data_IF_587851657516
#
_entry.id   IF_587851657516
#
_cell.length_a   1.000
_cell.length_b   1.000
_cell.length_c   1.000
_cell.angle_alpha   90.00
_cell.angle_beta   90.00
_cell.angle_gamma   90.00
#
_symmetry.space_group_name_H-M   'P 1'
#
loop_
_entity.id
_entity.type
_entity.pdbx_description
1 polymer ?
#
# COMPACT_ATOMS: atom_id res chain seq x y z
N UNK A 1 -7.46 -13.61 17.08
CA UNK A 1 -8.10 -13.67 16.31
C UNK A 1 -8.39 -13.41 15.06
N UNK A 2 -8.03 -11.90 14.59
CA UNK A 2 -8.08 -11.20 13.28
C UNK A 2 -6.58 -11.78 12.08
N UNK A 3 -5.79 -12.20 12.94
CA UNK A 3 -4.37 -12.47 11.89
C UNK A 3 -4.58 -14.06 11.73
N UNK A 4 -5.26 -14.96 12.04
CA UNK A 4 -5.45 -16.04 11.32
C UNK A 4 -6.15 -16.58 9.97
N UNK A 5 -7.26 -15.57 10.12
CA UNK A 5 -8.11 -15.15 9.08
C UNK A 5 -7.35 -14.22 7.58
N UNK A 6 -6.19 -13.14 8.01
CA UNK A 6 -5.58 -12.43 7.16
C UNK A 6 -4.42 -13.23 6.48
N UNK A 7 -3.95 -14.64 6.96
CA UNK A 7 -3.50 -15.22 6.38
C UNK A 7 -3.44 -16.31 5.55
N UNK A 8 -4.82 -16.73 5.97
CA UNK A 8 -5.94 -17.51 4.80
C UNK A 8 -5.91 -16.64 3.63
N UNK A 9 -6.28 -15.33 3.60
CA UNK A 9 -7.02 -15.01 2.68
C UNK A 9 -5.51 -14.19 2.05
N UNK A 10 -4.40 -14.08 2.58
CA UNK A 10 -3.81 -13.85 1.36
C UNK A 10 -2.85 -14.91 0.89
N UNK A 11 -3.13 -15.88 1.15
CA UNK A 11 -3.00 -17.20 0.29
C UNK A 11 -3.76 -17.60 -0.62
N UNK A 12 -5.05 -17.09 -0.66
CA UNK A 12 -6.18 -17.47 -1.28
C UNK A 12 -5.79 -16.40 -2.68
N UNK A 13 -5.30 -15.17 -2.22
CA UNK A 13 -5.21 -14.15 -3.31
C UNK A 13 -3.89 -14.85 -4.16
N UNK A 14 -2.92 -15.25 -3.38
CA UNK A 14 -1.85 -15.49 -3.91
C UNK A 14 -2.26 -17.08 -4.65
N UNK A 15 -2.74 -17.59 -4.38
CA UNK A 15 -3.31 -19.38 -5.47
C UNK A 15 -4.06 -18.67 -6.44
N UNK A 16 -4.94 -17.36 -6.44
CA UNK A 16 -6.05 -16.83 -7.30
C UNK A 16 -5.32 -16.11 -8.19
N UNK A 17 -4.00 -15.06 -8.01
CA UNK A 17 -3.42 -13.94 -8.94
C UNK A 17 -2.23 -15.01 -9.71
N UNK A 18 -1.93 -16.48 -9.22
CA UNK A 18 -0.84 -17.25 -9.92
C UNK A 18 -1.86 -17.53 -10.77
N UNK A 19 -3.08 -18.25 -10.14
CA UNK A 19 -3.99 -19.00 -11.79
C UNK A 19 -3.98 -17.94 -12.32
N UNK A 20 -4.55 -16.77 -12.25
CA UNK A 20 -5.00 -15.82 -13.51
C UNK A 20 -4.01 -16.22 -14.53
N UNK A 21 -2.33 -15.16 -13.46
CA UNK A 21 -1.57 -15.26 -14.45
C UNK A 21 -1.14 -16.20 -15.42
N UNK A 22 -1.16 -17.48 -14.94
CA UNK A 22 -1.07 -18.72 -15.82
C UNK A 22 -2.07 -18.50 -17.04
N UNK A 23 -3.06 -18.60 -16.90
CA UNK A 23 -4.42 -18.53 -18.02
C UNK A 23 -3.64 -17.59 -19.13
N UNK A 24 -3.66 -16.17 -18.39
CA UNK A 24 -2.90 -14.93 -19.27
C UNK A 24 -1.47 -15.40 -20.67
N UNK A 25 -0.27 -15.86 -19.67
CA UNK A 25 0.15 -16.34 -20.06
C UNK A 25 0.00 -17.68 -21.36
N UNK A 26 -1.03 -18.36 -21.28
CA UNK A 26 -1.22 -19.69 -22.23
C UNK A 26 -2.02 -18.61 -22.92
N UNK A 27 -2.95 -17.57 -22.50
CA UNK A 27 -3.94 -16.96 -23.93
C UNK A 27 -2.44 -16.59 -24.53
N UNK A 28 -1.46 -15.57 -24.39
CA UNK A 28 -0.02 -14.97 -25.28
C UNK A 28 0.54 -16.46 -26.11
N UNK A 29 0.76 -17.17 -25.04
CA UNK A 29 1.18 -18.20 -26.09
C UNK A 29 0.41 -19.09 -27.14
N UNK A 30 -1.11 -19.00 -26.72
CA UNK A 30 -1.80 -19.28 -27.91
C UNK A 30 -1.85 -17.88 -28.95
N UNK A 31 -1.94 -16.82 -28.95
CA UNK A 31 -2.22 -15.74 -29.81
C UNK A 31 -1.26 -14.64 -29.95
N UNK A 32 -0.20 -14.39 -29.14
CA UNK A 32 1.34 -13.39 -29.85
C UNK A 32 0.65 -12.06 -29.45
N UNK A 33 -0.24 -11.89 -28.55
CA UNK A 33 -1.24 -10.48 -28.10
C UNK A 33 -0.24 -10.18 -26.88
N UNK A 34 0.81 -8.61 -27.62
CA UNK A 34 1.41 -8.16 -26.43
C UNK A 34 0.64 -7.53 -25.35
N UNK A 35 -0.45 -7.28 -25.17
CA UNK A 35 -1.00 -6.77 -23.68
C UNK A 35 -1.06 -7.73 -23.02
N UNK A 36 -1.59 -9.33 -23.56
CA UNK A 36 -1.71 -10.13 -22.80
C UNK A 36 -0.25 -10.75 -21.95
N UNK A 37 0.93 -10.52 -22.74
CA UNK A 37 1.85 -10.82 -22.20
C UNK A 37 2.16 -9.41 -21.11
N UNK A 38 2.24 -8.60 -21.15
CA UNK A 38 1.88 -7.17 -20.37
C UNK A 38 0.79 -7.88 -18.86
N UNK A 39 -0.05 -8.17 -19.29
CA UNK A 39 -0.93 -8.43 -18.17
C UNK A 39 -0.42 -9.71 -17.32
N UNK A 40 0.10 -10.51 -18.34
CA UNK A 40 0.51 -11.99 -17.51
C UNK A 40 1.86 -11.40 -16.82
N UNK A 41 2.46 -10.54 -16.98
CA UNK A 41 3.57 -9.80 -16.54
C UNK A 41 3.22 -9.45 -14.69
N UNK A 42 2.39 -8.55 -14.84
CA UNK A 42 1.10 -7.74 -14.07
C UNK A 42 0.69 -8.66 -12.89
N UNK A 43 -0.30 -10.09 -13.54
CA UNK A 43 -0.39 -10.77 -12.67
C UNK A 43 0.57 -11.34 -11.71
N UNK A 44 2.03 -11.71 -12.37
CA UNK A 44 3.05 -12.13 -11.25
C UNK A 44 3.53 -11.24 -10.53
N UNK A 45 3.66 -10.24 -10.88
CA UNK A 45 3.80 -8.75 -10.17
C UNK A 45 3.14 -8.93 -8.32
N UNK A 46 1.80 -9.06 -8.86
CA UNK A 46 0.89 -8.93 -8.35
C UNK A 46 1.25 -10.05 -7.34
N UNK A 47 1.40 -11.55 -7.35
CA UNK A 47 1.45 -12.57 -6.78
C UNK A 47 2.73 -12.37 -5.98
N UNK A 48 3.58 -11.91 -6.35
CA UNK A 48 5.04 -11.33 -6.43
C UNK A 48 4.90 -10.29 -4.80
N UNK A 49 3.68 -9.43 -4.77
CA UNK A 49 3.41 -8.58 -3.87
C UNK A 49 2.77 -9.36 -2.65
N UNK A 50 2.06 -10.07 -2.95
CA UNK A 50 1.34 -10.74 -1.69
C UNK A 50 2.58 -11.71 -1.17
N UNK A 51 3.61 -12.56 -1.75
CA UNK A 51 4.42 -13.04 -1.16
C UNK A 51 5.13 -12.48 -0.24
N UNK A 52 5.89 -11.10 -0.42
CA UNK A 52 6.56 -9.90 0.03
C UNK A 52 5.79 -9.28 1.14
N UNK A 53 4.59 -9.60 1.04
CA UNK A 53 3.36 -8.99 2.19
C UNK A 53 3.22 -10.03 3.68
N UNK A 54 3.44 -10.61 2.75
CA UNK A 54 3.44 -12.37 4.13
C UNK A 54 4.92 -12.29 4.67
N UNK A 55 6.08 -12.14 3.82
CA UNK A 55 7.49 -11.89 4.26
C UNK A 55 7.11 -11.10 5.58
N UNK A 56 6.53 -10.03 4.74
CA UNK A 56 7.30 -8.27 5.92
C UNK A 56 6.56 -8.71 7.26
N UNK A 57 5.27 -8.94 6.64
CA UNK A 57 4.56 -9.16 8.03
C UNK A 57 4.60 -10.34 9.24
N UNK A 58 5.31 -11.32 8.31
CA UNK A 58 6.58 -12.37 9.21
C UNK A 58 7.31 -12.05 10.23
N UNK A 59 8.14 -11.14 9.34
CA UNK A 59 9.06 -10.36 9.68
C UNK A 59 9.06 -9.21 10.88
N UNK A 60 7.87 -8.57 10.61
CA UNK A 60 7.40 -7.80 11.68
C UNK A 60 7.38 -7.98 12.98
N UNK A 61 6.93 -9.05 12.97
CA UNK A 61 6.33 -9.50 14.61
C UNK A 61 7.39 -10.12 15.33
N UNK A 62 8.89 -9.97 14.95
CA UNK A 62 9.84 -10.56 15.54
C UNK A 62 9.77 -9.11 16.83
N UNK A 63 10.61 -10.23 18.12
CA UNK A 63 10.47 -9.13 19.37
C UNK A 63 11.77 -7.94 19.40
N UNK A 64 11.48 -6.99 20.04
CA UNK A 64 12.60 -6.40 20.21
C UNK A 64 14.19 -7.07 20.39
N UNK A 65 14.81 -6.02 19.92
CA UNK A 65 16.57 -6.80 20.08
C UNK A 65 17.01 -5.23 20.78
N UNK A 66 18.46 -5.66 21.25
CA UNK A 66 19.46 -4.61 21.85
C UNK A 66 19.48 -3.56 20.49
N UNK A 67 19.72 -4.17 19.19
CA UNK A 67 19.73 -3.75 18.14
C UNK A 67 18.99 -2.70 17.21
N UNK A 68 17.58 -2.89 18.09
CA UNK A 68 15.94 -2.76 17.37
C UNK A 68 15.18 -3.02 18.40
N UNK A 69 15.41 -1.75 19.57
CA UNK A 69 15.00 -1.41 20.74
C UNK A 69 13.08 -1.59 20.35
N UNK A 70 13.23 -0.90 19.78
CA UNK A 70 11.31 -0.53 18.89
C UNK A 70 11.08 -1.58 18.38
N UNK A 71 11.86 -2.81 18.30
CA UNK A 71 11.34 -3.35 17.60
C UNK A 71 11.34 -3.97 15.71
N UNK A 72 10.16 -4.38 15.09
CA UNK A 72 10.65 -4.85 14.01
C UNK A 72 9.34 -4.30 12.65
N UNK A 73 8.66 -3.47 13.57
CA UNK A 73 7.61 -3.19 12.79
C UNK A 73 7.51 -2.56 11.67
N UNK A 74 8.24 -1.90 11.27
CA UNK A 74 9.11 -1.04 10.29
C UNK A 74 8.79 -1.71 9.07
N UNK A 75 9.29 -3.12 9.05
CA UNK A 75 9.95 -3.85 8.15
C UNK A 75 8.78 -4.43 7.36
N UNK A 76 7.40 -3.93 7.91
CA UNK A 76 5.88 -4.00 6.75
C UNK A 76 6.40 -2.67 6.14
N UNK A 77 7.08 -1.21 5.83
CA UNK A 77 7.24 -0.15 5.45
C UNK A 77 7.90 -0.69 4.40
N UNK A 78 9.30 -1.54 5.07
CA UNK A 78 10.55 -2.11 4.04
C UNK A 78 9.91 -2.86 2.89
N UNK A 79 9.29 -3.84 3.03
CA UNK A 79 8.82 -4.71 2.33
C UNK A 79 7.39 -3.74 1.41
N UNK A 80 6.39 -3.44 1.57
CA UNK A 80 5.79 -2.33 0.62
C UNK A 80 6.95 -1.18 0.01
N UNK A 81 7.73 -0.64 0.17
CA UNK A 81 8.31 0.09 -0.68
C UNK A 81 9.43 -0.64 -1.63
N UNK A 82 9.86 -2.13 -1.35
CA UNK A 82 10.50 -2.59 -2.48
C UNK A 82 9.13 -2.91 -3.52
N UNK A 83 8.20 -3.72 -3.10
CA UNK A 83 7.07 -3.77 -3.71
C UNK A 83 6.88 -2.72 -4.43
N UNK A 84 7.23 -1.60 -4.45
CA UNK A 84 6.25 -0.78 -5.31
C UNK A 84 7.46 -0.32 -6.36
N UNK A 85 8.88 0.04 -5.42
CA UNK A 85 9.72 0.13 -6.89
C UNK A 85 10.05 -1.38 -8.10
N UNK A 86 10.39 -2.20 -6.83
CA UNK A 86 10.81 -3.65 -7.88
C UNK A 86 9.58 -4.06 -8.43
N UNK A 87 8.10 -4.82 -7.97
CA UNK A 87 7.82 -5.50 -8.60
C UNK A 87 6.31 -4.37 -9.57
N UNK A 88 6.16 -3.37 -9.86
CA UNK A 88 5.69 -2.29 -10.13
C UNK A 88 6.37 -1.45 -11.24
N UNK A 89 7.54 -0.95 -10.64
CA UNK A 89 8.49 -0.41 -12.10
C UNK A 89 9.11 -1.64 -13.21
N UNK A 90 9.35 -2.71 -12.28
CA UNK A 90 9.48 -3.58 -13.64
C UNK A 90 8.56 -4.39 -14.37
N UNK A 91 7.22 -4.36 -13.75
CA UNK A 91 6.54 -4.92 -14.98
C UNK A 91 6.03 -3.94 -15.63
N UNK A 92 5.77 -2.67 -15.46
CA UNK A 92 5.44 -1.52 -16.20
C UNK A 92 6.36 -0.89 -17.45
N UNK A 93 8.43 -0.92 -16.30
CA UNK A 93 9.10 -1.05 -17.51
C UNK A 93 9.16 -2.73 -18.72
N UNK A 94 8.62 -3.96 -18.44
CA UNK A 94 8.81 -4.62 -18.96
C UNK A 94 7.52 -4.55 -20.02
N UNK A 95 6.69 -3.63 -19.60
CA UNK A 95 5.54 -3.65 -20.56
C UNK A 95 5.55 -2.71 -21.60
N UNK A 96 6.38 -1.60 -21.09
CA UNK A 96 7.03 -0.25 -21.95
C UNK A 96 7.67 -0.87 -23.35
N UNK A 97 8.75 -1.76 -22.55
CA UNK A 97 9.65 -2.50 -23.53
C UNK A 97 9.08 -3.78 -24.52
N UNK A 98 8.11 -4.49 -24.26
CA UNK A 98 7.37 -5.37 -24.91
C UNK A 98 6.49 -4.39 -26.28
N UNK A 99 5.66 -3.34 -25.64
CA UNK A 99 5.60 -2.59 -26.27
C UNK A 99 6.28 -1.83 -27.52
N UNK A 100 6.99 -1.41 -27.18
CA UNK A 100 8.36 -1.19 -28.33
C UNK A 100 8.58 -1.95 -28.97
N UNK A 101 8.91 -3.73 -28.68
CA UNK A 101 9.44 -4.21 -29.60
C UNK A 101 7.91 -4.48 -30.64
N UNK A 102 6.83 -4.96 -30.03
CA UNK A 102 5.57 -4.89 -30.79
C UNK A 102 5.32 -4.06 -31.71
N UNK A 103 6.01 -2.61 -31.69
CA UNK A 103 5.50 -1.73 -32.90
C UNK A 103 7.01 -1.92 -33.84
N UNK A 104 8.12 -2.51 -33.14
CA UNK A 104 9.47 -2.49 -34.17
C UNK A 104 8.45 -3.59 -35.09
N UNK A 105 8.16 -4.59 -34.70
CA UNK A 105 7.34 -6.26 -35.26
C UNK A 105 6.56 -5.59 -36.19
N UNK A 106 5.27 -4.69 -36.12
CA UNK A 106 4.77 -4.27 -37.02
C UNK A 106 5.37 -3.18 -37.66
N UNK A 107 5.83 -2.10 -37.75
CA UNK A 107 6.92 -1.16 -38.31
C UNK A 107 7.14 -1.82 -39.41
N UNK A 108 8.15 -2.94 -38.97
CA UNK A 108 8.58 -4.02 -40.30
C UNK A 108 8.02 -4.99 -41.16
N UNK A 109 6.52 -4.67 -40.65
CA UNK A 109 6.09 -5.40 -41.48
C UNK A 109 5.76 -7.54 -41.29
N UNK A 110 6.04 -7.54 -40.19
CA UNK A 110 5.77 -8.70 -39.61
C UNK A 110 4.64 -9.24 -39.76
N UNK A 111 4.31 -10.75 -39.87
CA UNK A 111 2.65 -11.44 -39.92
C UNK A 111 2.30 -10.86 -38.51
N UNK A 112 1.12 -10.13 -38.12
CA UNK A 112 0.49 -9.99 -36.38
C UNK A 112 0.01 -11.49 -36.09
N UNK A 113 1.08 -12.47 -35.75
CA UNK A 113 0.52 -13.42 -34.51
C UNK A 113 -1.04 -13.36 -34.19
N UNK A 114 -1.65 -12.34 -33.45
CA UNK A 114 -3.04 -12.33 -33.08
C UNK A 114 -3.90 -11.93 -34.15
N UNK A 115 -4.14 -11.49 -35.00
CA UNK A 115 -4.79 -11.68 -36.36
C UNK A 115 -5.00 -12.52 -37.12
N UNK A 116 -4.06 -13.05 -37.12
CA UNK A 116 -3.55 -14.51 -38.13
C UNK A 116 -4.11 -16.07 -37.17
N UNK A 117 -4.18 -15.63 -35.98
CA UNK A 117 -4.27 -17.04 -34.91
C UNK A 117 -5.88 -17.21 -35.22
N UNK A 118 -5.83 -18.48 -35.10
CA UNK A 118 -7.50 -19.19 -35.15
C UNK A 118 -8.16 -19.34 -33.49
N UNK A 119 -7.02 -18.75 -32.72
CA UNK A 119 -7.29 -18.14 -30.70
C UNK A 119 -7.48 -16.87 -30.58
N UNK A 120 -7.98 -16.47 -31.51
CA UNK A 120 -8.28 -14.62 -32.06
C UNK A 120 -9.29 -13.99 -30.63
N UNK A 121 -9.95 -15.24 -30.47
CA UNK A 121 -11.35 -14.92 -29.16
C UNK A 121 -10.37 -15.53 -28.02
N UNK A 122 -9.61 -15.82 -27.41
CA UNK A 122 -9.09 -16.52 -26.75
C UNK A 122 -8.71 -15.17 -25.70
N UNK A 123 -7.85 -14.08 -25.68
CA UNK A 123 -7.21 -12.87 -25.82
C UNK A 123 -8.71 -12.17 -24.81
N UNK A 124 -9.62 -12.15 -25.47
CA UNK A 124 -11.03 -11.52 -25.14
C UNK A 124 -11.81 -12.14 -23.78
N UNK A 125 -11.85 -13.35 -24.07
CA UNK A 125 -12.18 -14.27 -23.17
C UNK A 125 -11.66 -14.17 -21.64
N UNK A 126 -10.41 -14.19 -21.99
CA UNK A 126 -9.61 -14.57 -20.67
C UNK A 126 -9.51 -13.06 -19.74
N UNK A 127 -9.91 -11.74 -21.04
CA UNK A 127 -9.98 -10.23 -19.79
C UNK A 127 -10.97 -10.19 -19.94
N UNK A 128 -12.30 -10.52 -20.20
CA UNK A 128 -13.44 -10.16 -19.53
C UNK A 128 -13.73 -11.25 -18.58
N UNK A 129 -13.21 -12.61 -18.07
CA UNK A 129 -13.25 -13.21 -17.10
C UNK A 129 -12.18 -12.69 -16.04
N UNK A 130 -11.00 -12.13 -16.28
CA UNK A 130 -10.00 -11.72 -15.70
C UNK A 130 -10.79 -10.15 -14.86
N UNK A 131 -11.29 -9.97 -15.95
CA UNK A 131 -12.07 -8.43 -15.53
C UNK A 131 -13.39 -8.39 -14.74
N UNK A 132 -14.10 -9.78 -14.68
CA UNK A 132 -15.30 -9.85 -13.37
C UNK A 132 -14.30 -10.61 -12.29
N UNK A 133 -13.39 -11.20 -12.35
CA UNK A 133 -12.57 -12.22 -10.99
C UNK A 133 -12.46 -11.09 -10.48
N UNK A 134 -11.64 -9.82 -11.27
CA UNK A 134 -10.80 -8.75 -10.36
C UNK A 134 -11.90 -7.73 -9.97
N UNK A 135 -13.11 -7.71 -10.25
CA UNK A 135 -13.46 -6.64 -9.80
C UNK A 135 -14.40 -7.16 -8.33
N UNK A 136 -14.63 -8.51 -8.98
CA UNK A 136 -15.48 -9.05 -7.15
C UNK A 136 -13.85 -9.01 -6.02
N UNK A 137 -12.70 -9.05 -6.63
CA UNK A 137 -11.39 -8.90 -5.40
C UNK A 137 -11.91 -7.72 -5.12
N UNK A 138 -11.88 -6.21 -6.45
CA UNK A 138 -11.99 -5.07 -5.82
C UNK A 138 -12.99 -4.63 -4.87
N UNK A 139 -13.81 -5.42 -5.44
CA UNK A 139 -15.47 -4.99 -4.51
C UNK A 139 -15.36 -5.53 -2.48
N UNK A 140 -14.23 -6.55 -2.64
CA UNK A 140 -14.13 -7.18 -1.67
C UNK A 140 -13.30 -6.23 -0.74
N UNK A 141 -12.24 -5.83 -1.07
CA UNK A 141 -11.02 -4.65 -0.61
C UNK A 141 -11.33 -3.40 -0.34
N UNK A 142 -12.52 -3.18 -1.20
CA UNK A 142 -13.38 -1.98 -0.82
C UNK A 142 -14.28 -1.73 0.12
N UNK A 143 -15.32 -2.79 0.03
CA UNK A 143 -15.62 -3.36 1.44
C UNK A 143 -15.16 -3.75 3.09
N UNK A 144 -14.00 -4.46 3.03
CA UNK A 144 -12.94 -4.28 3.78
C UNK A 144 -12.63 -2.95 4.43
N UNK A 145 -12.15 -2.43 3.55
CA UNK A 145 -11.37 -1.18 3.89
C UNK A 145 -12.66 0.31 4.09
N UNK A 146 -13.67 0.35 3.38
CA UNK A 146 -14.60 0.70 3.90
C UNK A 146 -14.85 0.64 5.58
N UNK A 147 -14.92 -0.45 6.53
CA UNK A 147 -14.40 -0.90 7.62
C UNK A 147 -13.98 0.01 8.00
N UNK A 148 -12.71 0.17 7.66
CA UNK A 148 -11.63 1.29 8.19
C UNK A 148 -11.57 2.23 7.97
N UNK A 149 -12.23 2.60 7.22
CA UNK A 149 -11.98 4.12 6.66
C UNK A 149 -12.96 4.83 6.59
N UNK A 150 -13.84 4.10 7.49
CA UNK A 150 -14.97 5.42 8.09
C UNK A 150 -15.33 6.45 7.01
N UNK A 151 -15.84 7.89 7.74
CA UNK A 151 -16.35 9.09 6.39
C UNK A 151 -15.56 9.88 5.97
N UNK A 152 -13.88 8.98 5.67
CA UNK A 152 -13.02 9.64 4.89
C UNK A 152 -13.50 9.45 3.42
N UNK A 153 -12.30 10.52 2.62
CA UNK A 153 -12.47 10.35 1.60
C UNK A 153 -11.58 9.00 0.96
N UNK A 154 -11.63 8.68 -0.72
CA UNK A 154 -10.22 7.69 -0.91
C UNK A 154 -8.95 8.35 -0.84
N UNK A 155 -8.79 9.32 -1.15
CA UNK A 155 -7.66 9.74 -1.50
C UNK A 155 -7.22 10.15 -0.09
N UNK A 156 -8.20 10.58 0.87
CA UNK A 156 -7.51 10.47 2.12
C UNK A 156 -7.23 9.63 3.08
N UNK A 157 -8.17 8.37 2.67
CA UNK A 157 -7.42 6.92 3.33
C UNK A 157 -6.19 6.19 2.99
N UNK A 158 -5.77 6.79 1.59
CA UNK A 158 -4.98 6.32 0.76
C UNK A 158 -3.55 6.83 1.73
N UNK A 159 -3.43 8.37 1.28
CA UNK A 159 -2.40 8.98 2.45
C UNK A 159 -2.16 9.44 3.80
N UNK A 160 -3.26 9.04 4.34
CA UNK A 160 -3.51 8.95 5.83
C UNK A 160 -2.83 7.48 6.79
N UNK A 161 -3.85 6.52 5.54
CA UNK A 161 -2.97 5.21 6.06
C UNK A 161 -2.22 4.29 6.47
N UNK A 162 -1.75 4.23 7.90
CA UNK A 162 0.00 3.68 8.46
C UNK A 162 -0.28 2.32 8.42
N UNK A 163 -1.00 1.58 8.30
CA UNK A 163 -0.93 0.23 7.27
C UNK A 163 -0.93 0.11 5.90
N UNK A 164 0.49 0.02 5.16
CA UNK A 164 0.86 0.11 4.19
C UNK A 164 -0.02 -0.94 3.20
N UNK A 165 -0.40 -2.34 4.04
CA UNK A 165 -1.53 -3.72 3.24
C UNK A 165 -2.54 -2.72 2.34
N UNK A 166 -3.06 -2.57 3.02
CA UNK A 166 -4.40 -1.87 2.48
C UNK A 166 -4.07 -0.80 1.34
N UNK A 167 -3.67 0.12 1.32
CA UNK A 167 -3.78 0.90 0.36
C UNK A 167 -3.13 0.45 -1.28
N UNK A 168 -1.80 0.02 -0.80
CA UNK A 168 -1.12 -0.94 -2.04
C UNK A 168 -2.08 -1.81 -2.55
N UNK A 169 -2.91 -2.73 -2.14
CA UNK A 169 -3.73 -3.31 -2.36
C UNK A 169 -4.71 -2.93 -3.17
N UNK A 170 -5.61 -1.77 -2.99
CA UNK A 170 -6.74 -1.04 -3.09
C UNK A 170 -5.78 -0.48 -4.70
N UNK A 171 -4.70 0.15 -4.60
CA UNK A 171 -4.28 0.76 -5.67
C UNK A 171 -3.90 -0.63 -7.28
N UNK A 172 -3.47 -1.63 -6.85
CA UNK A 172 -2.57 -2.40 -7.21
C UNK A 172 -4.38 -3.03 -8.20
N UNK A 173 -5.43 -3.46 -7.31
CA UNK A 173 -6.71 -4.09 -7.80
C UNK A 173 -7.35 -2.70 -8.87
N UNK A 174 -7.29 -1.90 -8.62
CA UNK A 174 -7.53 -0.64 -9.69
C UNK A 174 -6.96 -0.61 -10.42
N UNK A 175 -5.69 -0.57 -10.20
CA UNK A 175 -4.47 -0.41 -11.39
C UNK A 175 -4.72 -1.96 -12.51
N UNK A 176 -4.62 -2.90 -11.71
CA UNK A 176 -4.88 -4.37 -12.63
C UNK A 176 -6.47 -4.16 -13.40
N UNK A 177 -7.77 -3.42 -12.69
CA UNK A 177 -8.49 -3.83 -13.19
C UNK A 177 -8.61 -2.70 -14.83
N UNK A 178 -8.19 -1.39 -14.69
CA UNK A 178 -7.63 -0.24 -15.87
C UNK A 178 -6.65 -0.71 -16.71
N UNK A 179 -5.76 -1.97 -16.27
CA UNK A 179 -4.78 -2.06 -17.52
C UNK A 179 -5.28 -3.83 -18.11
N UNK A 180 -6.59 -4.50 -17.93
CA UNK A 180 -7.19 -4.87 -18.40
C UNK A 180 -8.33 -4.14 -19.15
N UNK A 181 -9.04 -3.15 -19.02
CA UNK A 181 -9.56 -2.35 -19.91
C UNK A 181 -8.73 -2.13 -20.61
N UNK A 182 -7.81 -1.49 -20.66
CA UNK A 182 -6.53 -0.94 -21.73
C UNK A 182 -6.63 -1.92 -23.23
N UNK A 183 -5.90 -3.00 -22.13
CA UNK A 183 -5.99 -4.55 -22.95
C UNK A 183 -7.08 -4.96 -23.73
N UNK A 184 -7.81 -4.78 -23.32
CA UNK A 184 -9.10 -5.07 -24.22
C UNK A 184 -9.99 -4.04 -25.11
N UNK A 185 -9.89 -2.97 -25.01
CA UNK A 185 -9.30 -1.86 -25.71
C UNK A 185 -8.86 -2.11 -26.95
N UNK A 186 -7.16 -2.45 -26.57
CA UNK A 186 -6.46 -2.09 -27.94
C UNK A 186 -6.47 -3.87 -28.68
N UNK A 187 -6.87 -4.74 -27.60
CA UNK A 187 -6.87 -6.12 -28.34
C UNK A 187 -8.49 -6.22 -29.54
N UNK A 188 -9.11 -5.99 -28.39
CA UNK A 188 -11.08 -5.37 -29.53
C UNK A 188 -10.89 -4.43 -30.50
N UNK A 189 -10.24 -3.41 -30.54
CA UNK A 189 -9.83 -2.66 -31.70
C UNK A 189 -9.00 -3.27 -32.80
N UNK A 190 -7.62 -3.44 -32.43
CA UNK A 190 -6.38 -4.37 -33.16
C UNK A 190 -7.67 -5.29 -34.12
N UNK A 191 -8.51 -6.25 -33.71
CA UNK A 191 -9.22 -7.41 -34.10
C UNK A 191 -10.31 -6.51 -35.21
N UNK A 192 -10.88 -5.67 -34.65
CA UNK A 192 -12.11 -5.19 -35.70
C UNK A 192 -11.46 -3.71 -36.50
N UNK A 193 -10.29 -3.30 -36.30
CA UNK A 193 -9.66 -2.46 -37.57
C UNK A 193 -8.67 -3.31 -38.04
N UNK A 194 -8.51 -4.59 -38.08
CA UNK A 194 -7.40 -5.08 -38.61
C UNK A 194 -5.89 -4.34 -38.58
N UNK A 195 -5.86 -3.68 -37.70
CA UNK A 195 -4.64 -2.66 -36.85
C UNK A 195 -3.94 -3.49 -35.43
N UNK A 196 -2.35 -3.84 -36.06
CA UNK A 196 -1.84 -4.13 -34.80
C UNK A 196 -1.28 -3.07 -33.88
N UNK A 197 -1.28 -1.94 -34.31
CA UNK A 197 -0.72 -0.57 -33.53
C UNK A 197 -1.82 -0.36 -32.39
N UNK A 198 -3.14 -1.01 -32.09
CA UNK A 198 -3.77 -1.05 -30.97
C UNK A 198 -3.27 -1.55 -30.23
N UNK A 199 -3.24 -2.61 -30.51
CA UNK A 199 -2.50 -3.78 -29.29
C UNK A 199 -1.09 -3.26 -28.46
N UNK A 200 -0.08 -2.36 -29.78
CA UNK A 200 0.87 -1.77 -29.16
C UNK A 200 0.31 -0.92 -28.03
N UNK A 201 -0.67 0.17 -28.70
CA UNK A 201 -1.47 1.41 -27.71
C UNK A 201 -1.30 0.64 -26.19
N UNK A 202 -2.21 -0.55 -26.32
CA UNK A 202 -2.75 -0.71 -25.36
C UNK A 202 -1.90 -1.33 -24.56
N UNK A 203 -0.71 -2.15 -24.96
CA UNK A 203 -0.02 -2.29 -24.25
C UNK A 203 1.06 -1.12 -23.84
N UNK A 204 1.26 -0.37 -24.52
CA UNK A 204 2.14 0.76 -23.98
C UNK A 204 1.04 1.26 -22.60
N UNK A 205 0.02 1.82 -23.15
CA UNK A 205 -0.99 2.48 -22.01
C UNK A 205 -0.64 1.55 -20.19
N UNK A 206 -1.12 0.50 -20.72
CA UNK A 206 -0.66 -0.65 -19.30
C UNK A 206 1.14 -0.39 -18.66
N UNK A 207 2.05 -0.13 -19.62
CA UNK A 207 3.02 -0.13 -18.87
C UNK A 207 3.01 1.26 -18.41
N UNK A 208 2.77 2.38 -19.21
CA UNK A 208 2.68 3.78 -18.58
C UNK A 208 2.20 4.17 -16.91
N UNK A 209 0.54 3.21 -17.04
CA UNK A 209 -0.08 2.92 -15.84
C UNK A 209 1.13 2.49 -14.43
N UNK A 210 1.06 1.30 -15.03
CA UNK A 210 2.07 0.26 -13.88
C UNK A 210 3.66 1.48 -13.45
N UNK A 211 4.43 2.12 -13.86
CA UNK A 211 4.98 2.95 -13.98
C UNK A 211 4.56 4.09 -12.52
N UNK A 212 3.23 4.85 -13.53
CA UNK A 212 2.31 6.16 -12.43
C UNK A 212 2.55 5.31 -10.79
N UNK A 213 1.31 4.03 -11.12
CA UNK A 213 1.65 3.27 -9.82
C UNK A 213 2.63 3.01 -8.91
N UNK A 214 3.95 3.11 -9.68
CA UNK A 214 4.88 2.36 -8.62
C UNK A 214 5.34 3.70 -8.41
N UNK A 215 5.27 4.91 -8.95
CA UNK A 215 5.53 6.35 -8.64
C UNK A 215 4.64 6.67 -7.62
N UNK A 216 3.89 6.50 -7.46
CA UNK A 216 2.86 6.92 -6.51
C UNK A 216 2.65 6.33 -5.21
N UNK A 217 3.27 4.77 -5.52
CA UNK A 217 3.13 4.20 -3.99
C UNK A 217 4.78 4.29 -3.76
N UNK A 218 5.80 4.42 -4.14
CA UNK A 218 7.32 4.64 -3.70
C UNK A 218 6.94 6.04 -2.90
N UNK A 219 6.60 7.02 -3.68
CA UNK A 219 6.53 8.39 -2.75
C UNK A 219 5.76 7.96 -1.04
N UNK A 220 4.50 7.61 -1.49
CA UNK A 220 3.92 7.11 -0.30
C UNK A 220 4.54 6.13 0.99
N UNK A 221 4.63 5.26 0.42
CA UNK A 221 6.02 4.04 1.53
C UNK A 221 6.90 4.72 1.39
N UNK A 222 7.88 5.62 1.34
CA UNK A 222 9.21 6.69 1.76
C UNK A 222 8.75 6.84 2.64
N UNK A 223 7.36 8.24 3.03
CA UNK A 223 7.14 9.22 3.73
C UNK A 223 7.11 8.08 4.89
N UNK A 224 6.43 6.92 5.29
CA UNK A 224 6.40 6.15 6.46
C UNK A 224 7.37 5.34 6.86
N UNK A 225 8.06 5.32 5.55
CA UNK A 225 9.80 4.92 6.28
C UNK A 225 10.76 5.82 7.11
N UNK A 226 10.17 7.25 6.19
CA UNK A 226 11.12 8.24 7.40
C UNK A 226 10.25 8.51 8.72
N UNK A 227 9.01 8.31 8.60
CA UNK A 227 8.95 8.14 9.70
C UNK A 227 7.35 9.28 9.89
N UNK A 228 6.26 9.05 9.80
CA UNK A 228 5.41 9.78 9.90
C UNK A 228 4.95 9.90 11.82
N UNK A 229 4.23 11.40 11.49
CA UNK A 229 3.53 11.60 13.20
C UNK A 229 2.23 11.09 13.25
N UNK A 230 1.79 11.52 14.28
CA UNK A 230 0.17 11.11 14.05
C UNK A 230 -0.89 11.77 13.68
N UNK A 231 -1.76 11.69 13.35
CA UNK A 231 -2.87 12.12 12.70
C UNK A 231 -3.34 13.34 13.15
N UNK A 232 -3.61 14.45 12.78
CA UNK A 232 -4.16 15.59 13.78
C UNK A 232 -4.94 15.18 15.12
N UNK A 233 -6.03 14.11 14.97
CA UNK A 233 -7.05 14.05 15.30
C UNK A 233 -6.13 13.42 16.30
N UNK A 234 -5.11 12.23 16.61
CA UNK A 234 -4.69 11.81 17.63
C UNK A 234 -4.09 12.43 18.53
N UNK A 235 -3.29 13.63 18.04
CA UNK A 235 -2.35 14.58 18.68
C UNK A 235 -3.33 15.17 19.04
N UNK A 236 -4.55 15.62 19.33
CA UNK A 236 -5.40 16.38 20.08
C UNK A 236 -5.68 15.56 21.13
N UNK A 237 -6.36 13.98 20.65
CA UNK A 237 -6.55 13.26 21.76
C UNK A 237 -5.49 13.20 22.59
N UNK A 238 -3.86 13.40 22.38
CA UNK A 238 -2.62 12.99 23.24
C UNK A 238 -2.79 14.24 24.02
N UNK A 239 -2.72 15.40 23.34
CA UNK A 239 -2.92 16.53 24.33
C UNK A 239 -4.22 16.83 25.24
N UNK A 240 -5.15 16.35 24.81
CA UNK A 240 -6.50 16.04 25.90
C UNK A 240 -6.39 15.33 27.38
N UNK A 241 -5.66 14.08 26.78
CA UNK A 241 -5.36 13.09 27.75
C UNK A 241 -4.18 13.21 28.75
N UNK A 242 -3.56 13.92 27.97
CA UNK A 242 -1.89 14.56 29.08
C UNK A 242 -2.59 15.69 29.92
N UNK A 243 -3.68 16.43 29.22
CA UNK A 243 -3.55 17.72 30.24
C UNK A 243 -5.17 17.56 30.98
N UNK A 244 -5.84 16.53 31.03
CA UNK A 244 -7.15 16.32 31.50
C UNK A 244 -7.00 15.91 33.24
N UNK A 245 -5.96 16.67 33.44
CA UNK A 245 -5.34 16.31 35.37
C UNK A 245 -4.96 17.67 36.15
N UNK A 246 -4.93 18.12 36.82
CA UNK A 246 -5.06 19.34 37.77
C UNK A 246 -3.63 19.81 37.73
N UNK A 247 -2.79 18.21 37.29
CA UNK A 247 -1.23 18.40 37.61
C UNK A 247 -0.04 19.16 36.79
N UNK A 248 -0.19 18.99 35.43
CA UNK A 248 -0.42 19.61 34.19
C UNK A 248 -0.68 20.33 33.77
N UNK A 249 -0.42 21.66 33.62
CA UNK A 249 -0.80 22.72 33.21
C UNK A 249 -0.64 22.90 31.30
N UNK A 250 0.11 22.17 30.94
CA UNK A 250 0.22 22.39 29.30
C UNK A 250 1.05 21.25 28.60
N UNK A 251 1.00 20.87 27.44
CA UNK A 251 2.23 20.13 26.97
C UNK A 251 2.80 20.97 26.41
N UNK A 252 4.35 21.33 26.57
CA UNK A 252 5.24 22.36 25.92
C UNK A 252 5.63 21.99 24.15
N UNK A 253 5.88 20.60 24.29
CA UNK A 253 5.92 20.40 22.92
C UNK A 253 6.19 18.92 22.95
N UNK A 254 5.30 17.89 21.50
CA UNK A 254 4.52 17.27 21.44
C UNK A 254 5.55 16.48 20.09
N UNK A 255 6.53 15.07 20.33
CA UNK A 255 6.64 14.88 19.36
C UNK A 255 6.24 13.25 18.76
N UNK A 256 5.56 13.12 17.43
CA UNK A 256 4.74 11.86 17.52
C UNK A 256 5.35 10.79 16.35
N UNK A 257 5.95 9.39 16.47
CA UNK A 257 6.62 8.91 15.63
C UNK A 257 5.78 7.49 15.11
N UNK A 258 5.38 6.86 14.14
CA UNK A 258 4.78 5.62 14.00
C UNK A 258 6.36 4.62 13.26
N UNK A 259 6.13 3.51 15.08
CA UNK A 259 7.19 2.58 14.93
C UNK A 259 6.65 1.48 14.34
N UNK A 260 5.82 1.11 13.77
CA UNK A 260 4.74 0.02 12.94
C UNK A 260 3.43 0.72 12.85
N UNK A 261 2.67 0.19 11.88
CA UNK A 261 1.96 0.64 11.67
C UNK A 261 0.77 0.62 12.71
N UNK A 262 0.85 -0.34 14.00
CA UNK A 262 -0.24 -0.37 15.15
C UNK A 262 0.83 0.23 16.19
N UNK A 263 1.63 1.16 16.15
CA UNK A 263 2.77 1.17 16.87
C UNK A 263 3.24 2.69 17.15
N UNK A 264 2.63 3.62 17.96
CA UNK A 264 3.48 5.16 18.16
C UNK A 264 4.00 5.32 19.29
N UNK A 265 4.60 6.00 18.91
CA UNK A 265 6.11 6.50 19.67
C UNK A 265 5.64 8.05 20.17
N UNK A 266 5.06 8.43 21.62
CA UNK A 266 4.72 9.91 21.81
C UNK A 266 5.99 9.94 22.68
N UNK A 267 6.82 11.14 22.56
CA UNK A 267 7.91 11.76 23.19
C UNK A 267 7.90 13.56 23.77
N UNK A 268 7.25 13.34 24.66
CA UNK A 268 5.93 14.84 24.76
C UNK A 268 6.86 15.25 26.05
N UNK A 269 7.10 17.13 26.03
CA UNK A 269 7.42 17.40 27.24
C UNK A 269 6.45 18.43 28.00
N UNK A 270 6.56 18.17 29.72
CA UNK A 270 5.07 18.55 29.94
C UNK A 270 5.50 19.80 30.89
N UNK A 271 4.72 20.59 31.04
CA UNK A 271 4.60 22.04 32.21
C UNK A 271 4.74 21.60 33.69
N UNK A 272 5.29 21.42 33.87
CA UNK A 272 4.73 21.33 35.86
C UNK A 272 5.23 22.34 36.82
N UNK A 273 4.35 22.53 37.43
CA UNK A 273 4.49 24.13 38.27
C UNK A 273 5.79 23.82 39.11
N UNK A 274 6.68 24.82 39.62
CA UNK A 274 7.80 25.33 40.84
C UNK A 274 7.21 24.67 41.87
N UNK A 275 6.48 24.81 42.18
CA UNK A 275 6.02 24.34 44.05
C UNK A 275 6.04 22.60 43.82
N UNK A 276 5.78 22.05 42.71
CA UNK A 276 5.62 20.35 43.38
C UNK A 276 6.78 19.96 43.40
N UNK A 277 6.58 18.96 44.16
CA UNK A 277 7.86 17.57 44.84
C UNK A 277 7.73 16.99 43.39
N UNK A 278 8.99 16.00 43.40
CA UNK A 278 9.97 14.92 43.12
C UNK A 278 8.67 13.91 42.56
N UNK A 279 7.95 13.82 44.09
CA UNK A 279 6.78 12.57 44.04
C UNK A 279 5.98 13.20 43.48
N UNK A 280 5.02 14.53 43.56
CA UNK A 280 4.37 14.92 43.13
C UNK A 280 4.42 15.03 41.07
N UNK A 281 5.74 15.47 41.10
CA UNK A 281 5.84 15.30 39.26
C UNK A 281 5.92 13.76 38.73
N UNK A 282 6.47 12.82 39.34
CA UNK A 282 6.35 11.23 38.94
C UNK A 282 5.34 10.99 38.85
N UNK A 283 3.91 10.94 39.90
CA UNK A 283 2.93 11.02 40.28
C UNK A 283 2.00 11.69 38.99
N UNK A 284 1.91 12.92 38.56
CA UNK A 284 1.83 13.80 37.64
C UNK A 284 2.12 12.72 36.16
N UNK A 285 3.16 12.62 36.24
CA UNK A 285 3.85 11.85 34.50
C UNK A 285 3.22 10.77 34.25
N UNK A 286 3.12 9.71 35.20
CA UNK A 286 3.25 8.62 35.54
C UNK A 286 1.03 8.14 35.26
N UNK A 287 0.44 9.25 35.23
CA UNK A 287 -1.24 9.66 35.66
C UNK A 287 -1.23 9.94 34.26
N UNK A 288 -0.30 10.75 33.49
CA UNK A 288 -0.98 11.51 31.94
C UNK A 288 -0.32 10.14 31.32
N UNK A 289 1.05 9.22 31.44
CA UNK A 289 1.09 8.16 30.54
C UNK A 289 -0.05 7.65 30.42
N UNK A 290 -0.68 7.34 32.01
CA UNK A 290 -1.85 6.14 31.88
C UNK A 290 -3.14 6.65 30.82
N UNK A 291 -3.04 7.94 31.12
CA UNK A 291 -4.54 8.61 30.47
C UNK A 291 -4.21 8.53 28.33
N UNK A 292 -2.81 8.52 28.06
CA UNK A 292 -2.77 8.71 26.85
C UNK A 292 -3.14 7.18 26.58
N UNK A 293 -2.37 6.62 26.98
CA UNK A 293 -2.29 5.21 27.01
C UNK A 293 -4.12 4.74 26.44
N UNK A 294 -4.62 4.76 27.54
CA UNK A 294 -6.19 4.53 27.20
C UNK A 294 -7.30 5.08 26.65
N UNK A 295 -6.88 6.53 26.08
CA UNK A 295 -7.25 7.37 24.55
C UNK A 295 -6.79 6.75 23.63
N UNK A 296 -5.58 6.01 23.67
CA UNK A 296 -4.49 6.17 22.46
C UNK A 296 -3.83 4.47 22.39
N UNK A 297 -4.48 3.37 22.35
CA UNK A 297 -3.94 2.11 22.80
C UNK A 297 -2.89 1.48 22.77
N UNK A 298 -2.86 2.59 20.86
CA UNK A 298 -1.33 2.14 19.58
C UNK A 298 -0.05 3.16 20.34
N UNK A 299 -0.27 4.08 21.49
CA UNK A 299 0.60 5.03 21.99
C UNK A 299 1.48 3.70 22.81
N UNK A 300 2.36 2.65 22.32
CA UNK A 300 2.83 1.94 22.37
C UNK A 300 4.42 2.18 23.87
N UNK A 301 5.00 2.98 23.38
CA UNK A 301 6.33 3.66 23.40
C UNK A 301 5.76 4.89 23.99
N UNK A 302 5.54 5.70 25.03
CA UNK A 302 5.65 7.11 25.71
C UNK A 302 7.05 7.49 26.31
N UNK A 303 7.45 8.86 26.37
CA UNK A 303 8.33 9.67 26.62
C UNK A 303 8.09 10.54 27.13
N UNK A 304 7.80 11.24 28.32
CA UNK A 304 6.89 12.32 29.52
C UNK A 304 8.50 12.93 30.14
N UNK A 305 8.70 14.00 29.71
CA UNK A 305 9.73 14.93 30.42
C UNK A 305 9.05 16.07 31.25
N UNK A 306 9.63 16.37 32.44
CA UNK A 306 8.61 17.20 32.99
C UNK A 306 10.10 18.41 32.67
N UNK A 307 9.65 20.05 32.43
CA UNK A 307 10.15 21.16 32.13
C UNK A 307 9.17 22.14 33.25
N UNK A 308 10.06 22.88 33.69
CA UNK A 308 9.40 24.92 34.39
C UNK A 308 8.91 25.44 33.58
N UNK A 309 7.56 25.99 33.08
CA UNK A 309 7.26 26.61 31.76
C UNK A 309 7.68 27.76 32.13
N UNK A 310 8.63 28.51 31.22
CA UNK A 310 9.40 29.84 31.06
C UNK A 310 8.64 30.39 30.10
N UNK A 311 7.73 30.22 29.72
CA UNK A 311 7.02 31.37 28.85
C UNK A 311 6.50 32.21 29.76
N UNK A 312 6.33 33.48 28.85
CA UNK A 312 5.83 34.50 30.20
C UNK A 312 4.43 34.66 29.71
N UNK A 313 3.85 35.12 30.90
CA UNK A 313 2.18 35.18 31.06
C UNK A 313 2.10 36.18 30.23
N UNK A 314 1.46 36.05 29.26
CA UNK A 314 0.39 37.11 28.37
C UNK A 314 -0.79 37.82 28.63
#
# INVERSE_FOLDING_TARGET
MATEGGTKAVVAALLANTGIAITKFIAFALTGASSMLAEAVHSVADAGNQVLLLVGGRRARRKATPEHPFGYGRVRYVFAFIVSIVLFSIGGLFALYEAYHKYEEVHAGHPNELLESDWWWVPIAVLVAAIIMESFSLRTAVIESNHVRGGRSWVQFVRRAKSPELPVILLEDIGALLGLVFALIGVGLALLTDNAYWDVAGTAAIGVLLVVIAVVLAIEMSSLLIGEGAAEENVQKILAAATAGDDIGRVIHLRTLYTGPEELLVAAKLAVRTDQTGEQIAAAINGAEERIRAALPEARHIFLEPDIDRTPAS
#
